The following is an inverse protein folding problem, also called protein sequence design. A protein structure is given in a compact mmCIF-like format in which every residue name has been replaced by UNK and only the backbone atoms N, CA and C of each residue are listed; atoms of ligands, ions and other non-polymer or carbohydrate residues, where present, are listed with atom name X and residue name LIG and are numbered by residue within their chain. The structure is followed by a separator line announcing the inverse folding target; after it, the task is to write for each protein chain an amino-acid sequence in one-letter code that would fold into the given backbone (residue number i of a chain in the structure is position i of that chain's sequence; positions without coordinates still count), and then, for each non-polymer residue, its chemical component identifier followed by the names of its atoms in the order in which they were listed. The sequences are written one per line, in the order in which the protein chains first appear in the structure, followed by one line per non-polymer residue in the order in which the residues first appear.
data_IF_164782376251
#
_entry.id   IF_164782376251
#
_cell.length_a   1.000
_cell.length_b   1.000
_cell.length_c   1.000
_cell.angle_alpha   90.00
_cell.angle_beta   90.00
_cell.angle_gamma   90.00
#
_symmetry.space_group_name_H-M   'P 1'
#
loop_
_entity.id
_entity.type
_entity.pdbx_description
1 polymer ?
#
# COMPACT_ATOMS: atom_id res chain seq x y z
N UNK A 1 40.78 15.33 -12.57
CA UNK A 1 40.21 14.61 -11.55
C UNK A 1 39.83 13.11 -11.32
N UNK A 2 40.19 12.15 -11.60
CA UNK A 2 39.71 10.92 -11.28
C UNK A 2 38.45 10.22 -10.33
N UNK A 3 37.41 10.00 -10.75
CA UNK A 3 36.13 9.41 -10.55
C UNK A 3 36.91 7.99 -9.64
N UNK A 4 36.76 8.20 -8.30
CA UNK A 4 36.82 6.67 -7.60
C UNK A 4 35.62 5.68 -7.92
N UNK A 5 35.69 4.79 -8.28
CA UNK A 5 34.62 3.94 -8.48
C UNK A 5 34.91 2.94 -7.26
N UNK A 6 34.17 3.09 -6.13
CA UNK A 6 34.15 2.42 -4.71
C UNK A 6 33.42 1.15 -5.42
N UNK A 7 34.55 -0.08 -4.99
CA UNK A 7 34.16 -1.38 -5.21
C UNK A 7 33.34 -1.81 -3.94
N UNK A 8 31.80 -2.65 -3.68
CA UNK A 8 31.69 -3.24 -2.34
C UNK A 8 32.00 -4.81 -2.53
N UNK A 9 32.69 -4.55 -1.35
CA UNK A 9 32.96 -6.55 -0.93
C UNK A 9 31.95 -6.94 -0.20
N UNK A 10 31.18 -7.92 0.03
CA UNK A 10 30.44 -8.70 0.83
C UNK A 10 30.90 -9.10 2.02
N UNK A 11 29.88 -9.17 3.08
CA UNK A 11 30.08 -10.29 3.77
C UNK A 11 29.81 -11.33 3.60
N UNK A 12 30.88 -12.34 3.93
CA UNK A 12 30.80 -14.27 3.70
C UNK A 12 29.60 -14.58 4.67
N UNK A 13 28.35 -14.59 4.52
CA UNK A 13 27.44 -15.21 5.13
C UNK A 13 25.92 -16.06 4.77
N UNK A 14 25.83 -15.31 3.26
CA UNK A 14 23.97 -16.56 3.18
C UNK A 14 24.03 -16.43 1.85
N UNK A 15 23.40 -17.52 2.25
CA UNK A 15 22.84 -18.92 1.05
C UNK A 15 21.97 -17.75 0.57
N UNK A 16 21.91 -16.68 -0.26
CA UNK A 16 20.78 -16.28 -1.40
C UNK A 16 20.69 -16.94 -2.46
N UNK A 17 19.35 -17.74 -2.65
CA UNK A 17 19.12 -18.37 -3.98
C UNK A 17 18.34 -17.41 -4.55
N UNK A 18 19.17 -17.30 -5.64
CA UNK A 18 19.09 -16.33 -6.79
C UNK A 18 17.89 -15.82 -7.26
N UNK A 19 17.68 -14.37 -6.14
CA UNK A 19 16.38 -13.81 -6.95
C UNK A 19 16.53 -12.92 -7.91
N UNK A 20 16.99 -13.23 -9.21
CA UNK A 20 17.04 -12.90 -10.45
C UNK A 20 15.75 -12.31 -10.95
N UNK A 21 15.45 -14.02 -11.22
CA UNK A 21 14.11 -13.90 -12.23
C UNK A 21 12.97 -13.59 -11.71
N UNK A 22 12.56 -13.19 -10.45
CA UNK A 22 11.79 -12.60 -9.61
C UNK A 22 11.82 -11.05 -10.51
N UNK A 23 13.03 -10.77 -9.59
CA UNK A 23 13.31 -9.56 -10.57
C UNK A 23 13.12 -8.59 -11.62
N UNK A 24 13.81 -9.70 -12.66
CA UNK A 24 13.12 -9.25 -13.99
C UNK A 24 11.94 -9.25 -14.75
N UNK A 25 10.79 -9.85 -14.11
CA UNK A 25 9.75 -9.93 -13.95
C UNK A 25 8.73 -8.80 -13.50
N UNK A 26 9.58 -8.85 -12.18
CA UNK A 26 9.30 -7.18 -11.62
C UNK A 26 9.28 -6.14 -12.05
N UNK A 27 10.26 -5.68 -12.45
CA UNK A 27 11.12 -4.50 -13.14
C UNK A 27 10.63 -3.72 -14.45
N UNK A 28 9.58 -5.55 -15.52
CA UNK A 28 9.17 -4.99 -16.44
C UNK A 28 7.71 -4.51 -16.05
N UNK A 29 7.53 -5.27 -14.98
CA UNK A 29 6.09 -4.49 -14.45
C UNK A 29 5.88 -2.94 -14.50
N UNK A 30 6.65 -2.98 -13.10
CA UNK A 30 7.25 -1.91 -12.65
C UNK A 30 7.31 -0.23 -13.79
N UNK A 31 8.13 -0.58 -14.83
CA UNK A 31 8.20 -0.03 -15.93
C UNK A 31 6.97 0.42 -17.14
N UNK A 32 6.22 -0.87 -16.87
CA UNK A 32 5.20 -0.42 -18.02
C UNK A 32 4.00 -0.18 -17.41
N UNK A 33 3.30 -0.13 -15.60
CA UNK A 33 2.65 -0.21 -15.07
C UNK A 33 2.70 1.48 -14.01
N UNK A 34 4.04 1.81 -13.87
CA UNK A 34 3.90 2.83 -12.89
C UNK A 34 5.46 3.70 -13.18
N UNK A 35 5.88 3.62 -14.23
CA UNK A 35 6.98 4.23 -14.57
C UNK A 35 6.75 5.65 -14.99
N UNK A 36 6.12 6.39 -14.06
CA UNK A 36 6.25 7.94 -14.23
C UNK A 36 7.78 8.31 -13.75
N UNK A 37 8.20 8.67 -14.49
CA UNK A 37 9.77 9.03 -14.64
C UNK A 37 10.07 9.92 -13.65
N UNK A 38 8.99 10.40 -12.47
CA UNK A 38 9.27 11.46 -11.40
C UNK A 38 9.29 10.20 -9.81
N UNK A 39 8.81 9.45 -9.84
CA UNK A 39 8.68 8.53 -8.90
C UNK A 39 9.58 8.14 -8.31
N UNK A 40 10.42 8.47 -7.24
CA UNK A 40 11.76 7.60 -6.77
C UNK A 40 11.09 6.18 -6.02
N UNK A 41 12.09 5.48 -6.31
CA UNK A 41 12.14 3.94 -6.61
C UNK A 41 12.55 4.05 -4.77
N UNK A 42 12.00 3.39 -3.60
CA UNK A 42 12.49 2.89 -2.60
C UNK A 42 12.43 1.46 -2.36
N UNK A 43 14.12 0.30 -2.10
CA UNK A 43 14.48 -1.20 -2.08
C UNK A 43 14.91 -1.47 -1.16
N UNK A 44 15.06 -2.39 -0.84
CA UNK A 44 15.48 -3.26 0.16
C UNK A 44 17.18 -3.53 -0.22
N UNK A 45 18.22 -3.41 1.08
CA UNK A 45 18.85 -3.51 0.22
C UNK A 45 19.60 -4.83 -0.23
N UNK A 46 19.38 -6.30 -0.09
CA UNK A 46 19.04 -7.06 -0.75
C UNK A 46 18.54 -7.24 -1.73
N UNK A 47 17.80 -6.13 -2.63
CA UNK A 47 17.38 -6.53 -4.54
C UNK A 47 18.57 -5.26 -5.18
N UNK A 48 19.92 -4.44 -4.17
CA UNK A 48 20.42 -3.60 -4.85
C UNK A 48 21.49 -4.38 -6.09
N UNK A 49 21.64 -5.54 -5.82
CA UNK A 49 22.54 -6.18 -7.07
C UNK A 49 21.65 -6.53 -8.40
N UNK A 50 20.57 -6.99 -7.99
CA UNK A 50 18.98 -7.19 -9.01
C UNK A 50 18.81 -5.82 -9.48
N UNK A 51 18.81 -4.86 -9.20
CA UNK A 51 18.71 -3.19 -9.93
C UNK A 51 19.50 -2.89 -10.33
N UNK A 52 20.57 -2.49 -10.07
CA UNK A 52 22.13 -2.04 -10.51
C UNK A 52 22.33 -2.95 -12.01
N UNK A 53 21.79 -4.42 -12.16
CA UNK A 53 21.42 -4.83 -13.68
C UNK A 53 20.58 -4.07 -14.60
N UNK A 54 19.88 -3.24 -14.33
CA UNK A 54 18.89 -2.58 -14.75
C UNK A 54 18.88 -1.25 -14.93
N UNK A 55 19.91 -0.74 -14.22
CA UNK A 55 20.16 0.79 -14.11
C UNK A 55 20.80 1.12 -15.44
N UNK A 56 21.46 0.43 -16.33
CA UNK A 56 21.87 0.56 -17.52
C UNK A 56 21.06 1.34 -18.83
N UNK A 57 19.56 0.31 -18.34
CA UNK A 57 18.51 1.03 -19.46
C UNK A 57 17.29 1.69 -19.15
N UNK A 58 17.37 2.30 -17.68
CA UNK A 58 16.61 3.05 -17.28
C UNK A 58 17.36 4.71 -16.71
N UNK A 59 16.92 5.69 -18.01
CA UNK A 59 17.27 7.36 -17.04
C UNK A 59 16.82 7.37 -15.97
N UNK A 60 18.01 7.18 -15.35
CA UNK A 60 17.71 7.31 -13.65
C UNK A 60 16.51 7.53 -12.95
N UNK A 61 15.99 6.83 -12.28
CA UNK A 61 15.16 7.07 -11.24
C UNK A 61 15.54 7.17 -10.14
N UNK A 62 15.50 8.33 -9.00
CA UNK A 62 15.75 8.15 -7.80
C UNK A 62 15.65 7.17 -6.93
N UNK A 63 16.50 6.50 -7.03
CA UNK A 63 16.40 5.04 -6.32
C UNK A 63 17.00 5.19 -4.98
N UNK A 64 16.38 5.26 -4.05
CA UNK A 64 16.68 5.09 -2.62
C UNK A 64 16.96 3.52 -1.66
N UNK A 65 18.23 3.47 -0.99
CA UNK A 65 18.11 2.61 -0.92
C UNK A 65 18.23 1.94 0.94
N UNK A 66 17.34 1.42 1.12
CA UNK A 66 16.94 0.99 2.88
C UNK A 66 18.15 -0.16 3.12
N UNK A 67 18.96 0.26 3.81
CA UNK A 67 20.06 -0.65 4.78
C UNK A 67 19.29 -1.84 5.38
N UNK A 68 19.69 -2.92 5.76
CA UNK A 68 19.46 -4.06 6.90
C UNK A 68 19.34 -3.64 8.14
N UNK A 69 19.66 -2.50 8.26
CA UNK A 69 19.60 -1.70 9.73
C UNK A 69 18.39 -0.59 9.56
N UNK A 70 17.77 -0.18 8.44
CA UNK A 70 16.61 0.51 7.72
C UNK A 70 16.65 1.67 7.55
N UNK A 71 18.20 2.22 7.56
CA UNK A 71 18.61 3.38 7.47
C UNK A 71 18.62 3.83 5.61
N UNK A 72 18.09 5.27 5.28
CA UNK A 72 18.23 5.36 3.88
C UNK A 72 19.45 6.04 3.69
N UNK A 73 20.06 5.28 2.53
CA UNK A 73 21.54 5.69 1.82
C UNK A 73 21.59 7.13 1.37
N UNK A 74 20.17 7.26 0.24
CA UNK A 74 19.98 8.38 -0.09
C UNK A 74 19.02 9.33 0.15
N UNK A 75 18.75 10.45 0.87
CA UNK A 75 17.35 11.25 0.86
C UNK A 75 17.36 12.69 -0.12
N UNK A 76 16.34 12.00 -1.06
CA UNK A 76 16.16 13.77 -2.15
C UNK A 76 15.39 14.52 -1.47
N UNK A 77 15.76 15.50 -1.04
CA UNK A 77 15.39 16.76 -1.06
C UNK A 77 14.08 17.57 -1.47
N UNK A 78 14.14 16.53 -2.81
CA UNK A 78 12.16 17.06 -2.98
C UNK A 78 11.94 16.22 -4.21
N UNK A 79 10.84 15.31 -3.29
CA UNK A 79 9.47 14.17 -3.81
C UNK A 79 8.43 15.16 -4.53
N UNK A 80 8.37 15.33 -5.93
CA UNK A 80 7.19 15.91 -6.67
C UNK A 80 6.21 14.80 -6.19
N UNK A 81 6.46 13.10 -6.62
CA UNK A 81 5.33 12.32 -6.62
C UNK A 81 5.86 10.84 -5.36
N UNK A 82 4.57 10.17 -5.22
CA UNK A 82 4.52 9.32 -4.53
C UNK A 82 5.95 8.12 -4.66
N UNK A 83 6.59 8.14 -3.70
CA UNK A 83 7.45 6.69 -3.97
C UNK A 83 6.87 5.21 -4.21
N UNK A 84 7.39 4.34 -5.29
CA UNK A 84 7.61 3.14 -5.13
C UNK A 84 7.91 2.25 -4.23
N UNK A 85 7.45 1.41 -3.69
CA UNK A 85 8.10 0.84 -2.45
C UNK A 85 8.56 -0.80 -3.03
N UNK A 86 9.93 -1.37 -3.15
CA UNK A 86 9.95 -2.71 -3.54
C UNK A 86 10.93 -3.48 -2.37
N UNK A 87 10.38 -4.10 -1.33
CA UNK A 87 10.69 -4.42 -0.42
C UNK A 87 10.57 -6.20 -0.15
N UNK A 88 11.87 -6.58 0.30
CA UNK A 88 12.04 -7.85 0.46
C UNK A 88 11.89 -8.26 1.90
N UNK A 89 10.53 -9.42 2.03
CA UNK A 89 10.67 -9.84 3.54
C UNK A 89 10.10 -10.65 3.53
N UNK A 90 10.74 -11.76 4.16
CA UNK A 90 10.50 -13.68 4.77
C UNK A 90 9.69 -14.01 5.78
N UNK A 91 9.20 -12.83 6.36
CA UNK A 91 7.88 -12.74 7.68
C UNK A 91 7.02 -11.44 7.73
N UNK A 92 5.60 -11.88 8.39
CA UNK A 92 5.27 -10.59 8.90
C UNK A 92 5.59 -9.70 9.89
N UNK A 93 6.24 -10.24 10.47
CA UNK A 93 6.89 -9.27 11.65
C UNK A 93 8.25 -8.77 11.14
N UNK A 94 8.86 -9.19 10.23
CA UNK A 94 9.79 -8.76 9.32
C UNK A 94 9.39 -7.29 8.81
N UNK A 95 8.40 -7.47 7.86
CA UNK A 95 7.72 -6.49 7.20
C UNK A 95 6.87 -5.66 8.18
N UNK A 96 6.50 -6.06 9.15
CA UNK A 96 5.88 -4.56 10.19
C UNK A 96 7.05 -3.71 10.47
N UNK A 97 8.22 -4.64 10.96
CA UNK A 97 9.20 -3.51 11.60
C UNK A 97 9.98 -2.55 10.79
N UNK A 98 10.38 -3.28 9.14
CA UNK A 98 10.45 -2.43 8.16
C UNK A 98 9.62 -1.15 7.53
N UNK A 99 8.42 -1.85 7.79
CA UNK A 99 7.35 -0.18 7.55
C UNK A 99 7.25 0.50 8.83
N UNK A 100 7.54 0.28 10.13
CA UNK A 100 7.39 1.28 11.08
C UNK A 100 8.48 2.18 11.05
N UNK A 101 9.69 1.63 10.76
CA UNK A 101 11.02 2.87 10.08
C UNK A 101 10.74 3.62 9.26
N UNK A 102 9.93 2.95 8.09
CA UNK A 102 9.47 3.65 7.31
C UNK A 102 8.71 4.90 7.08
N UNK A 103 7.82 4.42 7.56
CA UNK A 103 6.60 4.95 8.13
C UNK A 103 6.93 6.77 9.12
N UNK A 104 8.17 6.96 9.56
CA UNK A 104 9.15 8.25 10.00
C UNK A 104 9.74 8.67 8.70
N UNK A 105 9.82 7.78 7.73
CA UNK A 105 10.64 8.85 6.62
C UNK A 105 9.96 9.43 5.53
N UNK A 106 10.44 10.79 5.38
CA UNK A 106 10.15 12.23 4.52
C UNK A 106 9.32 11.48 3.38
N UNK A 107 9.81 10.32 3.09
CA UNK A 107 9.09 9.97 1.28
C UNK A 107 7.53 8.98 2.00
N UNK A 108 7.60 8.92 3.23
CA UNK A 108 6.35 7.87 3.60
C UNK A 108 5.09 8.88 3.19
N UNK A 109 4.11 7.86 1.96
CA UNK A 109 3.00 7.96 2.16
C UNK A 109 1.85 6.75 1.63
N UNK A 110 0.85 6.60 2.41
CA UNK A 110 -0.59 6.42 2.45
C UNK A 110 -0.99 6.14 0.64
N UNK A 111 -0.36 6.68 -0.31
CA UNK A 111 -0.70 6.76 -2.01
C UNK A 111 0.11 6.32 -2.44
N UNK A 112 1.48 6.05 -1.74
CA UNK A 112 2.46 5.27 -2.51
C UNK A 112 2.34 3.34 -2.75
N UNK A 113 2.60 2.72 -3.55
CA UNK A 113 2.68 1.91 -4.41
C UNK A 113 3.65 0.71 -3.60
N UNK A 114 3.17 -0.08 -3.05
CA UNK A 114 4.12 -0.97 -1.72
C UNK A 114 4.13 -2.50 -2.72
N UNK A 115 4.97 -2.95 -3.39
CA UNK A 115 5.25 -4.48 -3.27
C UNK A 115 6.43 -5.12 -2.67
N UNK A 116 5.81 -6.04 -1.90
CA UNK A 116 6.98 -7.07 -0.94
C UNK A 116 6.75 -8.30 -1.63
N UNK A 117 8.04 -8.57 -1.95
CA UNK A 117 8.63 -9.66 -2.64
C UNK A 117 8.82 -10.77 -1.27
N UNK A 118 8.13 -11.86 -1.83
CA UNK A 118 8.07 -13.39 -0.62
C UNK A 118 9.94 -13.80 -1.53
N UNK A 119 11.18 -14.00 -0.64
CA UNK A 119 12.31 -15.09 -0.89
C UNK A 119 12.07 -16.16 -1.06
N UNK A 120 11.40 -16.59 0.09
CA UNK A 120 10.94 -17.97 0.45
C UNK A 120 10.39 -19.37 -1.06
N UNK A 121 10.79 -20.50 -0.71
CA UNK A 121 10.24 -21.65 -1.43
C UNK A 121 8.40 -21.47 -1.15
N UNK A 122 8.09 -21.37 0.04
CA UNK A 122 6.92 -21.22 -0.07
C UNK A 122 6.12 -19.50 0.62
N UNK A 123 6.59 -18.68 -0.19
CA UNK A 123 6.36 -17.46 -0.48
C UNK A 123 4.57 -17.07 -0.61
N UNK A 124 4.19 -18.05 -0.97
CA UNK A 124 2.69 -17.50 -1.90
C UNK A 124 1.62 -17.58 -0.32
N UNK A 125 2.12 -19.18 0.29
CA UNK A 125 0.86 -19.34 0.95
C UNK A 125 1.47 -18.00 2.51
N UNK A 126 1.88 -17.65 2.41
CA UNK A 126 2.24 -16.11 3.00
C UNK A 126 1.27 -14.65 2.70
N UNK A 127 0.67 -14.79 1.53
CA UNK A 127 0.40 -13.83 0.95
C UNK A 127 -1.03 -12.75 1.97
N UNK A 128 -1.72 -13.68 2.10
CA UNK A 128 -2.95 -13.12 3.38
C UNK A 128 -2.15 -12.67 4.49
N UNK A 129 -1.48 -12.75 5.61
CA UNK A 129 -0.85 -12.36 6.70
C UNK A 129 0.22 -11.06 6.28
N UNK A 130 0.80 -11.08 4.99
CA UNK A 130 1.76 -10.36 4.84
C UNK A 130 0.92 -8.71 4.61
N UNK A 131 -0.06 -9.34 3.50
CA UNK A 131 -1.27 -8.06 3.39
C UNK A 131 -1.65 -7.01 4.06
N UNK A 132 -2.12 -8.41 4.60
CA UNK A 132 -2.74 -7.67 6.25
C UNK A 132 -2.10 -6.78 6.84
N UNK A 133 -0.85 -6.75 7.16
CA UNK A 133 0.27 -5.86 7.74
C UNK A 133 0.08 -4.60 6.92
N UNK A 134 0.22 -4.91 5.95
CA UNK A 134 -0.25 -3.22 4.64
C UNK A 134 -1.28 -3.10 5.18
N UNK A 135 -2.33 -3.50 5.24
CA UNK A 135 -3.52 -2.92 5.33
C UNK A 135 -3.74 -2.46 6.67
N UNK A 136 -3.01 -2.77 7.79
CA UNK A 136 -3.08 -2.49 9.44
C UNK A 136 -2.40 -0.99 9.15
N UNK A 137 -1.67 -0.48 8.44
CA UNK A 137 -1.03 0.30 7.87
C UNK A 137 -1.68 1.56 7.10
N UNK A 138 -3.03 1.49 6.51
CA UNK A 138 -3.49 1.88 5.55
C UNK A 138 -3.18 1.75 4.03
N UNK A 139 -2.47 0.91 4.41
CA UNK A 139 -1.61 0.90 2.65
C UNK A 139 -2.67 0.12 1.21
N UNK A 140 -3.37 1.03 1.01
CA UNK A 140 -4.68 0.41 -0.28
C UNK A 140 -4.20 -0.38 -1.48
N UNK A 141 -2.67 0.56 -2.25
CA UNK A 141 -1.91 -0.08 -3.54
C UNK A 141 -1.29 -0.92 -2.98
N UNK A 142 -1.02 -1.97 -2.38
CA UNK A 142 -0.05 -2.93 -1.92
C UNK A 142 -0.41 -4.25 -2.90
N UNK A 143 1.06 -4.76 -2.91
CA UNK A 143 0.66 -6.04 -3.73
C UNK A 143 1.85 -6.91 -2.95
N UNK A 144 1.59 -8.57 -2.82
CA UNK A 144 2.38 -9.58 -2.48
C UNK A 144 3.03 -9.92 -3.70
N UNK A 145 4.17 -10.16 -4.17
CA UNK A 145 5.02 -11.12 -4.95
C UNK A 145 5.78 -12.52 -4.38
N UNK A 146 5.20 -12.74 -5.47
CA UNK A 146 5.77 -14.56 -4.97
C UNK A 146 6.15 -15.31 -6.43
N UNK A 147 6.46 -17.06 -5.65
CA UNK A 147 6.94 -17.90 -6.74
C UNK A 147 5.82 -19.12 -6.04
N UNK A 148 4.75 -19.59 -7.54
CA UNK A 148 4.13 -20.80 -6.77
C UNK A 148 5.03 -21.92 -6.30
N UNK A 149 4.95 -22.95 -5.44
CA UNK A 149 6.21 -23.32 -5.45
C UNK A 149 6.42 -24.88 -6.48
N UNK A 150 5.22 -25.45 -7.03
CA UNK A 150 4.87 -26.17 -8.11
C UNK A 150 5.74 -25.50 -8.89
N UNK A 151 5.60 -24.40 -9.35
CA UNK A 151 5.82 -23.71 -10.86
C UNK A 151 6.56 -22.66 -10.71
N UNK A 152 8.09 -22.75 -10.04
CA UNK A 152 9.34 -21.46 -10.14
C UNK A 152 8.94 -20.96 -11.69
N UNK A 153 8.52 -21.05 -12.61
CA UNK A 153 8.38 -20.04 -12.99
C UNK A 153 7.29 -19.33 -13.72
N UNK A 154 6.14 -19.49 -12.77
CA UNK A 154 4.64 -18.92 -12.48
C UNK A 154 5.20 -17.73 -11.74
N UNK A 155 5.62 -16.67 -11.60
CA UNK A 155 5.16 -15.27 -10.66
C UNK A 155 3.96 -15.01 -10.67
N UNK A 156 3.29 -15.06 -9.23
CA UNK A 156 2.13 -14.77 -9.15
C UNK A 156 1.99 -13.48 -8.34
N UNK A 157 0.81 -12.36 -8.55
CA UNK A 157 0.39 -11.11 -7.90
C UNK A 157 -0.26 -11.90 -6.72
N UNK A 158 -0.44 -11.11 -5.68
CA UNK A 158 -1.81 -11.13 -4.44
C UNK A 158 -2.13 -9.43 -4.54
N UNK A 159 -3.15 -9.34 -4.42
CA UNK A 159 -3.55 -8.06 -3.87
C UNK A 159 -4.73 -8.36 -2.94
N UNK A 160 -4.98 -6.99 -1.71
CA UNK A 160 -6.84 -7.23 -1.15
C UNK A 160 -7.12 -6.11 -1.79
N UNK A 161 -8.56 -6.49 -1.33
CA UNK A 161 -9.84 -5.18 -1.72
C UNK A 161 -10.42 -5.40 -0.56
N UNK A 162 -10.40 -4.22 0.56
CA UNK A 162 -10.70 -4.31 2.07
C UNK A 162 -12.25 -3.82 2.45
N UNK A 163 -12.92 -3.23 1.19
CA UNK A 163 -14.20 -2.70 1.27
C UNK A 163 -15.40 -3.48 0.22
N UNK A 164 -14.76 -4.37 -0.93
CA UNK A 164 -15.79 -4.91 -1.41
C UNK A 164 -15.06 -6.44 -1.92
N UNK A 165 -16.11 -7.26 -2.65
CA UNK A 165 -15.78 -8.50 -3.52
C UNK A 165 -15.12 -8.16 -4.89
N UNK A 166 -15.22 -7.06 -5.16
CA UNK A 166 -14.91 -6.65 -6.68
C UNK A 166 -13.55 -6.32 -7.02
N UNK A 167 -12.63 -7.34 -8.15
CA UNK A 167 -11.59 -7.12 -8.74
C UNK A 167 -11.88 -7.28 -10.43
N UNK A 168 -11.36 -6.45 -11.05
CA UNK A 168 -11.43 -6.46 -12.59
C UNK A 168 -10.63 -7.79 -12.96
N UNK A 169 -11.00 -8.63 -13.90
CA UNK A 169 -10.22 -9.72 -14.98
C UNK A 169 -8.85 -8.78 -14.84
N UNK A 170 -7.58 -9.94 -14.82
CA UNK A 170 -7.76 -11.16 -14.59
C UNK A 170 -7.56 -11.51 -13.09
N UNK A 171 -7.55 -10.72 -12.00
CA UNK A 171 -8.18 -11.03 -10.91
C UNK A 171 -8.49 -12.04 -10.46
N UNK A 172 -8.69 -12.93 -9.80
CA UNK A 172 -9.62 -14.52 -8.88
C UNK A 172 -9.56 -14.16 -7.47
N UNK A 173 -10.62 -14.31 -6.60
CA UNK A 173 -10.46 -14.35 -5.49
C UNK A 173 -9.84 -16.05 -4.69
N UNK A 174 -9.25 -15.43 -4.24
CA UNK A 174 -8.61 -16.72 -3.39
C UNK A 174 -9.41 -16.86 -2.53
N UNK A 175 -10.29 -18.17 -1.75
CA UNK A 175 -10.55 -18.62 -0.77
C UNK A 175 -9.47 -18.54 0.65
N UNK A 176 -9.72 -17.87 1.09
CA UNK A 176 -9.12 -17.35 2.61
C UNK A 176 -9.82 -17.78 3.42
N UNK A 177 -9.66 -18.31 4.89
CA UNK A 177 -10.48 -18.11 6.01
C UNK A 177 -9.30 -17.04 6.99
N UNK A 178 -8.15 -16.82 6.56
CA UNK A 178 -7.56 -15.44 7.07
C UNK A 178 -8.00 -14.47 6.51
N UNK A 179 -9.47 -13.90 6.93
CA UNK A 179 -9.76 -12.65 6.61
C UNK A 179 -10.28 -11.52 8.00
N UNK A 180 -9.58 -10.09 7.72
CA UNK A 180 -9.46 -10.06 8.87
C UNK A 180 -11.26 -9.16 9.40
N UNK A 181 -11.83 -8.85 8.11
CA UNK A 181 -13.33 -9.08 8.37
C UNK A 181 -14.25 -9.52 7.02
N UNK A 182 -15.50 -9.45 7.03
CA UNK A 182 -16.66 -9.77 6.75
C UNK A 182 -16.46 -9.30 4.98
N UNK A 183 -15.51 -8.17 4.94
CA UNK A 183 -15.14 -7.16 3.66
C UNK A 183 -14.33 -7.63 3.11
N UNK A 184 -13.42 -8.15 3.78
CA UNK A 184 -11.81 -8.07 2.93
C UNK A 184 -11.72 -9.25 2.06
N UNK A 185 -11.26 -9.43 0.70
CA UNK A 185 -11.06 -10.15 0.09
C UNK A 185 -9.73 -9.88 -0.40
N UNK A 186 -9.17 -11.32 -0.85
CA UNK A 186 -7.80 -11.62 -1.32
C UNK A 186 -7.71 -11.66 -2.58
N UNK A 187 -7.17 -11.22 -3.47
CA UNK A 187 -7.25 -11.81 -5.22
C UNK A 187 -5.29 -12.11 -5.53
N UNK A 188 -5.82 -12.80 -6.63
CA UNK A 188 -4.33 -13.56 -6.89
C UNK A 188 -4.75 -13.14 -8.12
N UNK A 189 -3.69 -13.35 -9.10
CA UNK A 189 -3.16 -13.52 -11.00
C UNK A 189 -1.86 -13.63 -11.48
N UNK A 190 -1.51 -14.23 -12.20
CA UNK A 190 -0.58 -14.23 -12.79
C UNK A 190 0.30 -13.15 -13.66
N UNK A 191 1.71 -12.98 -13.37
CA UNK A 191 2.47 -11.97 -14.08
C UNK A 191 2.05 -12.00 -15.49
N UNK A 192 1.24 -10.87 -16.31
CA UNK A 192 1.01 -10.82 -17.51
C UNK A 192 1.39 -9.23 -17.74
N UNK A 193 2.68 -9.87 -18.55
CA UNK A 193 3.59 -9.06 -19.58
C UNK A 193 2.77 -8.24 -20.94
N UNK A 194 1.07 -7.50 -20.60
CA UNK A 194 0.46 -6.75 -21.36
C UNK A 194 0.36 -5.44 -20.62
N UNK A 195 0.39 -4.53 -21.68
CA UNK A 195 0.38 -3.07 -21.27
C UNK A 195 -1.78 -3.04 -20.58
N UNK A 196 -2.35 -3.66 -21.54
CA UNK A 196 -3.72 -3.62 -20.77
C UNK A 196 -3.97 -4.48 -19.28
N UNK A 197 -2.83 -5.23 -19.16
CA UNK A 197 -3.02 -5.48 -17.23
C UNK A 197 -2.51 -4.82 -16.44
N UNK A 198 -1.90 -3.15 -16.79
CA UNK A 198 -1.63 -2.19 -16.10
C UNK A 198 -3.31 -1.60 -15.10
N UNK A 199 -3.91 -1.57 -16.10
CA UNK A 199 -5.54 -0.70 -15.21
C UNK A 199 -6.05 -1.66 -14.85
N UNK A 200 -5.72 -3.47 -15.09
CA UNK A 200 -6.21 -3.87 -14.11
C UNK A 200 -5.53 -4.41 -12.77
N UNK A 201 -4.13 -4.18 -12.75
CA UNK A 201 -3.74 -3.91 -11.76
C UNK A 201 -3.50 -2.16 -10.67
N UNK A 202 -4.16 -1.60 -11.74
CA UNK A 202 -3.51 -0.10 -10.58
C UNK A 202 -5.25 0.50 -11.04
N UNK A 203 -6.52 -0.85 -10.65
CA UNK A 203 -7.50 -0.27 -10.31
C UNK A 203 -7.93 0.17 -8.94
N UNK A 204 -8.90 1.28 -9.27
CA UNK A 204 -9.13 1.86 -8.11
C UNK A 204 -10.06 1.18 -7.20
N UNK A 205 -9.37 0.51 -6.25
CA UNK A 205 -10.38 -0.16 -4.78
C UNK A 205 -11.30 0.82 -3.97
N UNK A 206 -11.22 2.06 -4.00
CA UNK A 206 -11.84 3.01 -3.52
C UNK A 206 -13.00 4.12 -4.41
N UNK A 207 -12.97 3.51 -5.51
CA UNK A 207 -14.10 3.83 -6.91
C UNK A 207 -15.41 3.85 -6.43
N UNK A 208 -15.33 2.78 -5.41
CA UNK A 208 -16.88 2.34 -4.90
C UNK A 208 -16.68 1.64 -4.04
N UNK A 209 -17.03 2.49 -2.56
CA UNK A 209 -17.05 1.37 -1.00
C UNK A 209 -18.06 0.33 -0.96
N UNK A 210 -19.46 0.04 -2.08
CA UNK A 210 -20.30 -0.94 -2.21
C UNK A 210 -21.16 -0.84 -0.74
N UNK A 211 -21.64 0.21 -0.48
CA UNK A 211 -22.30 0.47 1.44
C UNK A 211 -21.47 0.54 2.43
N UNK A 212 -19.92 0.63 2.41
CA UNK A 212 -19.06 0.38 3.17
C UNK A 212 -19.57 1.43 4.35
N UNK A 213 -19.21 0.95 5.60
CA UNK A 213 -19.51 1.96 7.02
C UNK A 213 -18.88 2.53 7.00
N UNK A 214 -18.74 3.95 7.15
CA UNK A 214 -17.64 5.11 7.00
C UNK A 214 -18.12 6.06 8.03
N UNK A 215 -17.54 5.96 9.11
CA UNK A 215 -17.36 6.64 10.41
C UNK A 215 -16.80 8.10 9.76
N UNK A 216 -17.86 9.02 10.32
CA UNK A 216 -16.91 10.84 9.86
C UNK A 216 -17.71 11.24 11.52
N UNK A 217 -17.06 12.40 11.56
CA UNK A 217 -16.89 12.91 12.47
C UNK A 217 -17.30 14.74 11.97
N UNK A 218 -18.72 15.26 12.90
CA UNK A 218 -18.75 16.50 12.52
C UNK A 218 -18.75 17.08 13.57
N UNK A 219 -18.61 18.98 13.76
CA UNK A 219 -18.81 19.86 14.56
C UNK A 219 -20.48 20.13 14.49
N UNK A 220 -21.14 19.70 15.87
CA UNK A 220 -22.46 20.54 15.75
C UNK A 220 -22.47 22.08 16.71
N UNK A 221 -23.36 22.60 16.23
CA UNK A 221 -23.91 24.25 16.30
C UNK A 221 -25.13 24.07 17.71
N UNK A 222 -25.80 22.74 17.69
CA UNK A 222 -26.62 22.23 18.54
C UNK A 222 -26.56 21.54 19.46
N UNK A 223 -27.18 21.21 20.36
CA UNK A 223 -27.78 20.19 21.73
C UNK A 223 -26.86 18.51 21.04
N UNK A 224 -26.06 17.74 20.98
CA UNK A 224 -26.08 16.52 20.43
C UNK A 224 -25.81 15.51 21.93
N UNK A 225 -25.82 14.37 21.54
CA UNK A 225 -25.80 13.26 22.27
C UNK A 225 -24.33 12.83 21.92
N UNK A 226 -23.44 13.21 22.73
CA UNK A 226 -22.02 12.67 22.80
C UNK A 226 -22.01 10.59 22.58
N UNK A 227 -21.68 10.25 21.73
CA UNK A 227 -21.30 8.52 21.07
C UNK A 227 -22.30 8.30 20.58
N UNK A 228 -23.74 8.95 20.16
CA UNK A 228 -24.89 8.51 19.67
C UNK A 228 -24.11 8.44 18.08
N UNK A 229 -24.92 7.29 17.14
CA UNK A 229 -24.66 6.98 15.74
C UNK A 229 -25.81 8.33 15.04
N UNK A 230 -25.41 9.21 14.37
CA UNK A 230 -27.04 10.04 13.30
C UNK A 230 -25.87 9.57 12.34
N UNK A 231 -27.33 9.31 10.55
CA UNK A 231 -27.18 9.57 9.86
C UNK A 231 -27.20 10.76 9.31
N UNK A 232 -26.27 10.99 7.71
CA UNK A 232 -26.29 11.75 6.93
C UNK A 232 -27.29 13.16 6.40
N UNK A 233 -28.81 12.76 6.75
CA UNK A 233 -29.92 13.62 6.98
C UNK A 233 -29.49 14.42 8.39
N UNK A 234 -29.10 14.20 9.43
CA UNK A 234 -28.80 14.89 10.63
C UNK A 234 -27.78 15.82 10.45
N UNK A 235 -26.96 15.84 9.44
CA UNK A 235 -26.22 16.90 9.22
C UNK A 235 -26.65 18.14 8.89
N UNK A 236 -27.91 18.53 8.08
CA UNK A 236 -28.67 19.79 7.86
C UNK A 236 -28.98 20.19 9.19
N UNK A 237 -29.48 19.28 10.13
CA UNK A 237 -29.81 20.20 11.55
C UNK A 237 -28.78 20.94 12.19
N UNK A 238 -27.43 20.31 12.23
CA UNK A 238 -26.55 20.56 13.26
C UNK A 238 -25.31 21.71 12.33
N UNK A 239 -24.94 21.70 11.03
CA UNK A 239 -24.31 22.20 10.35
C UNK A 239 -24.87 22.94 9.03
N UNK A 240 -23.62 23.98 8.92
CA UNK A 240 -23.83 24.61 7.59
C UNK A 240 -24.18 23.95 6.45
N UNK A 241 -24.88 24.61 5.62
CA UNK A 241 -25.84 23.93 4.29
C UNK A 241 -24.73 23.61 3.17
N UNK A 242 -23.79 24.08 3.56
CA UNK A 242 -22.65 24.20 2.48
C UNK A 242 -21.73 22.37 2.53
N UNK A 243 -20.96 22.25 3.53
CA UNK A 243 -21.08 21.15 4.31
C UNK A 243 -21.66 19.78 4.37
N UNK A 244 -22.96 20.13 4.54
CA UNK A 244 -24.08 19.16 4.31
C UNK A 244 -23.76 18.96 2.84
N UNK A 245 -24.28 19.74 1.94
CA UNK A 245 -24.15 19.24 0.70
C UNK A 245 -23.06 18.79 -0.23
N UNK A 246 -21.83 19.07 -0.06
CA UNK A 246 -20.43 18.86 0.17
C UNK A 246 -20.31 16.95 0.60
N UNK A 247 -20.51 16.22 1.58
CA UNK A 247 -20.84 15.23 2.58
C UNK A 247 -21.89 14.45 1.58
N UNK A 248 -23.38 15.12 1.27
CA UNK A 248 -24.24 13.90 0.45
C UNK A 248 -23.11 13.51 -0.64
N UNK A 249 -22.81 14.50 -1.33
CA UNK A 249 -22.56 14.30 -3.00
C UNK A 249 -21.26 13.53 -2.67
N UNK A 250 -20.49 13.69 -1.91
CA UNK A 250 -19.53 12.96 -1.66
C UNK A 250 -19.55 11.22 -1.46
N UNK A 251 -20.52 11.48 -0.17
CA UNK A 251 -20.86 9.68 0.37
C UNK A 251 -21.84 9.07 -0.36
N UNK A 252 -22.43 9.55 -1.38
CA UNK A 252 -23.46 9.48 -2.25
C UNK A 252 -22.29 8.70 -3.90
N UNK A 253 -21.43 9.29 -4.26
CA UNK A 253 -20.64 9.22 -5.18
C UNK A 253 -19.94 8.15 -4.77
N UNK A 254 -19.48 7.74 -3.50
CA UNK A 254 -18.27 6.90 -3.15
C UNK A 254 -19.38 5.72 -2.88
N UNK A 255 -20.68 5.59 -2.65
CA UNK A 255 -21.73 4.57 -2.35
C UNK A 255 -21.36 4.05 -0.93
N UNK A 256 -21.24 4.88 0.11
CA UNK A 256 -21.17 4.41 1.40
C UNK A 256 -22.10 4.73 2.25
N UNK A 257 -22.73 3.44 3.44
CA UNK A 257 -23.18 3.79 4.56
C UNK A 257 -22.54 4.76 5.70
N UNK A 258 -23.21 6.16 5.52
CA UNK A 258 -22.47 7.53 6.45
C UNK A 258 -22.94 6.63 8.02
N UNK A 259 -21.65 6.77 9.14
CA UNK A 259 -22.28 6.86 10.23
C UNK A 259 -21.43 8.50 11.04
N UNK A 260 -22.58 9.18 11.41
CA UNK A 260 -21.92 10.73 11.94
C UNK A 260 -21.69 10.31 13.12
N UNK A 261 -20.68 10.70 13.97
CA UNK A 261 -20.71 11.53 14.86
C UNK A 261 -20.03 12.84 15.30
N UNK A 262 -21.05 13.54 16.50
CA UNK A 262 -20.65 15.05 16.82
C UNK A 262 -20.24 15.06 18.06
N UNK A 263 -19.06 16.31 18.12
CA UNK A 263 -17.87 16.58 18.73
C UNK A 263 -18.22 17.97 18.85
N UNK A 264 -17.35 18.82 19.80
CA UNK A 264 -17.55 19.99 19.76
C UNK A 264 -16.02 20.92 19.40
N UNK A 265 -15.35 19.84 19.01
CA UNK A 265 -13.89 19.84 17.91
C UNK A 265 -13.58 19.53 16.66
N UNK A 266 -14.78 18.35 15.84
CA UNK A 266 -14.69 17.73 15.05
C UNK A 266 -13.94 16.72 14.91
N UNK A 267 -13.20 16.03 15.50
CA UNK A 267 -11.84 15.57 15.56
C UNK A 267 -12.13 13.86 15.99
N UNK A 268 -11.01 13.09 15.34
CA UNK A 268 -11.20 11.86 16.02
C UNK A 268 -9.84 11.42 16.70
N UNK A 269 -9.79 11.19 17.96
CA UNK A 269 -8.45 10.36 18.73
C UNK A 269 -8.88 8.95 18.48
N UNK A 270 -7.69 7.98 18.46
CA UNK A 270 -7.76 6.68 18.33
C UNK A 270 -8.81 5.84 18.08
N UNK A 271 -9.47 6.41 16.98
CA UNK A 271 -10.64 5.60 16.38
C UNK A 271 -11.98 5.76 17.30
N UNK A 272 -11.91 6.95 18.03
CA UNK A 272 -12.75 7.47 18.67
C UNK A 272 -13.08 8.89 18.51
N UNK A 273 -14.22 9.19 18.19
CA UNK A 273 -14.90 10.75 17.95
C UNK A 273 -14.45 11.30 19.48
N UNK A 274 -13.52 12.03 19.46
CA UNK A 274 -13.39 12.85 20.52
C UNK A 274 -12.62 14.58 20.37
N UNK A 275 -13.22 15.12 21.61
CA UNK A 275 -12.54 16.77 21.80
C UNK A 275 -12.14 16.54 23.25
N UNK A 276 -10.74 17.13 22.46
CA UNK A 276 -9.68 17.99 23.63
C UNK A 276 -9.00 16.55 24.18
N UNK A 277 -7.88 17.01 23.49
CA UNK A 277 -6.16 16.22 24.35
C UNK A 277 -6.08 17.31 25.05
N UNK A 278 -6.64 17.14 26.36
CA UNK A 278 -5.58 17.60 27.57
C UNK A 278 -4.20 17.55 27.01
N UNK A 279 -4.21 19.17 26.88
CA UNK A 279 -2.32 18.90 27.91
C UNK A 279 -1.83 18.72 28.90
#
# INVERSE_FOLDING_TARGET
MKRRVLYYQRPKGFLVTNPQPAWNKMSELIKLCFSERTNPVVITDDLVDAIYGLSRDIDHPNVNVIEHNYQPRQIPIFNRAYSTYILSANSASQLKNLLHVLKSSLTWSIKSVFFIIGTNAESCGNASKMLQVLWKLNLISAFYVCYEPNDKESMMLYTYNPFTDRAPEPWVEVESTDRPNDRWSLYKQPYINDKGACRSITYDKTKSLDGYEVKAVSRSFLNYTRGKKYDIGSLQKHNKFEDVSYAKTLFSALNVTSIIYYDQKGCWINHTASGDLKR
#
